data_IF_152574653303
#
_entry.id   IF_152574653303
#
_cell.length_a   1.000
_cell.length_b   1.000
_cell.length_c   1.000
_cell.angle_alpha   90.00
_cell.angle_beta   90.00
_cell.angle_gamma   90.00
#
_symmetry.space_group_name_H-M   'P 1'
#
loop_
_entity.id
_entity.type
_entity.pdbx_description
1 polymer ?
#
# COMPACT_ATOMS: atom_id res chain seq x y z
N UNK A 1 12.00 4.69 -53.47
CA UNK A 1 10.59 5.05 -52.75
C UNK A 1 9.91 3.37 -52.46
N UNK A 2 10.26 3.10 -50.93
CA UNK A 2 9.81 3.89 -49.72
C UNK A 2 10.40 3.76 -48.61
N UNK A 3 10.95 4.74 -47.91
CA UNK A 3 11.63 5.19 -46.56
C UNK A 3 10.62 4.53 -45.72
N UNK A 4 11.34 3.68 -44.73
CA UNK A 4 11.15 3.01 -43.52
C UNK A 4 11.01 4.64 -42.44
N UNK A 5 9.56 4.65 -41.94
CA UNK A 5 9.34 5.33 -41.08
C UNK A 5 9.52 4.80 -39.97
N UNK A 6 10.53 4.68 -39.00
CA UNK A 6 10.71 4.51 -37.85
C UNK A 6 9.55 5.10 -36.86
N UNK A 7 8.24 4.77 -37.27
CA UNK A 7 7.76 5.54 -35.62
C UNK A 7 8.23 5.45 -34.28
N UNK A 8 8.82 6.29 -33.51
CA UNK A 8 9.29 5.32 -32.34
C UNK A 8 8.26 5.77 -31.55
N UNK A 9 7.99 4.09 -30.62
CA UNK A 9 7.13 4.10 -30.06
C UNK A 9 7.32 4.74 -28.79
N UNK A 10 6.94 6.05 -28.61
CA UNK A 10 6.67 7.25 -27.44
C UNK A 10 5.74 6.02 -26.61
N UNK A 11 6.32 4.96 -26.00
CA UNK A 11 5.34 4.44 -24.79
C UNK A 11 5.59 5.96 -23.88
N UNK A 12 4.72 6.42 -23.61
CA UNK A 12 4.30 7.65 -22.67
C UNK A 12 3.92 6.70 -21.37
N UNK A 13 4.85 6.40 -21.06
CA UNK A 13 4.23 5.62 -19.56
C UNK A 13 3.59 6.55 -18.64
N UNK A 14 2.45 6.92 -18.58
CA UNK A 14 1.68 8.01 -17.78
C UNK A 14 1.82 7.20 -16.47
N UNK A 15 3.26 7.63 -15.88
CA UNK A 15 2.97 7.20 -14.44
C UNK A 15 1.61 7.39 -13.67
N UNK A 16 0.68 6.83 -13.46
CA UNK A 16 -0.40 6.97 -13.08
C UNK A 16 -0.11 6.71 -11.56
N UNK A 17 -0.39 8.00 -10.70
CA UNK A 17 0.39 7.90 -9.16
C UNK A 17 -1.25 6.96 -8.73
N UNK A 18 -1.49 6.43 -8.38
CA UNK A 18 -2.71 5.81 -7.72
C UNK A 18 -2.83 5.52 -5.92
N UNK A 19 -3.42 6.79 -5.99
CA UNK A 19 -3.21 7.18 -4.27
C UNK A 19 -4.96 6.80 -3.52
N UNK A 20 -5.50 6.70 -4.36
CA UNK A 20 -6.73 6.00 -3.96
C UNK A 20 -7.32 4.24 -3.30
N UNK A 21 -7.37 4.16 -2.43
CA UNK A 21 -8.08 2.66 -1.56
C UNK A 21 -9.36 2.82 -2.49
N UNK A 22 -9.77 1.90 -3.28
CA UNK A 22 -11.49 1.73 -3.57
C UNK A 22 -11.63 0.49 -3.34
N UNK A 23 -12.85 -0.19 -3.54
CA UNK A 23 -13.48 -1.19 -3.10
C UNK A 23 -12.62 -2.38 -4.05
N UNK A 24 -12.32 -2.04 -5.14
CA UNK A 24 -12.06 -2.60 -6.21
C UNK A 24 -10.37 -3.05 -5.64
N UNK A 25 -9.36 -2.53 -5.48
CA UNK A 25 -8.23 -2.50 -4.89
C UNK A 25 -8.26 -3.02 -3.63
N UNK A 26 -7.53 -3.78 -3.03
CA UNK A 26 -6.58 -4.05 -2.13
C UNK A 26 -5.14 -3.92 -1.73
N UNK A 27 -4.65 -3.97 -0.53
CA UNK A 27 -3.14 -3.68 -0.32
C UNK A 27 -2.59 -4.80 0.52
N UNK A 28 -1.57 -5.15 0.00
CA UNK A 28 -0.84 -6.62 0.54
C UNK A 28 -0.07 -6.34 1.24
N UNK A 29 1.33 -6.68 1.97
CA UNK A 29 2.13 -6.27 2.37
C UNK A 29 3.37 -6.13 1.29
N UNK A 30 3.77 -5.28 1.44
CA UNK A 30 4.96 -4.78 0.47
C UNK A 30 4.67 -3.59 -0.49
N UNK A 31 2.83 -3.76 -0.70
CA UNK A 31 2.40 -2.54 -1.18
C UNK A 31 2.75 -1.14 -0.80
N UNK A 32 2.07 0.01 -1.14
CA UNK A 32 2.29 1.50 -0.54
C UNK A 32 1.16 2.05 -1.35
N UNK A 33 0.70 2.85 -0.71
CA UNK A 33 0.13 4.00 -1.15
C UNK A 33 0.33 4.94 -0.66
N UNK A 34 0.75 5.98 -1.93
CA UNK A 34 1.36 7.28 -1.73
C UNK A 34 0.36 8.25 -2.12
N UNK A 35 -0.01 9.06 -1.00
CA UNK A 35 -0.95 10.70 -1.24
C UNK A 35 -0.28 11.41 -2.99
N UNK A 36 -1.40 12.07 -3.38
CA UNK A 36 -1.06 13.16 -4.82
C UNK A 36 0.33 13.60 -4.78
N UNK A 37 0.57 14.08 -3.54
CA UNK A 37 1.78 15.21 -3.10
C UNK A 37 3.05 14.27 -2.61
N UNK A 38 2.85 12.92 -2.61
CA UNK A 38 4.17 12.28 -2.16
C UNK A 38 4.41 12.51 -0.24
N UNK A 39 3.26 13.31 0.04
CA UNK A 39 3.64 13.42 1.41
C UNK A 39 3.67 12.55 2.30
N UNK A 40 2.18 11.95 2.59
CA UNK A 40 1.98 10.55 3.25
C UNK A 40 1.87 9.00 2.73
N UNK A 41 1.91 8.02 3.08
CA UNK A 41 2.09 6.88 2.64
C UNK A 41 1.43 6.00 3.77
N UNK A 42 0.56 5.32 3.33
CA UNK A 42 0.11 4.22 4.06
C UNK A 42 0.53 2.86 3.56
N UNK A 43 0.45 1.79 4.13
CA UNK A 43 1.02 0.44 3.73
C UNK A 43 1.55 -0.24 5.23
N UNK A 44 1.89 -1.51 5.07
CA UNK A 44 2.53 -2.54 6.05
C UNK A 44 3.47 -2.29 6.39
N UNK A 45 4.13 -2.59 7.75
CA UNK A 45 5.67 -2.73 8.09
C UNK A 45 5.71 -3.19 9.25
N UNK A 46 7.37 -3.79 9.47
CA UNK A 46 6.94 -3.98 10.79
C UNK A 46 8.56 -3.96 12.14
N UNK A 47 8.36 -3.14 12.45
CA UNK A 47 9.35 -2.56 13.41
C UNK A 47 10.77 -3.27 13.29
N UNK A 48 10.79 -4.46 13.40
CA UNK A 48 12.91 -5.11 13.10
C UNK A 48 12.63 -6.03 11.99
N UNK A 49 13.60 -6.49 11.38
CA UNK A 49 13.29 -7.22 10.64
C UNK A 49 13.24 -8.69 11.18
N UNK A 50 13.21 -9.25 12.27
CA UNK A 50 13.19 -10.51 12.44
C UNK A 50 11.94 -10.41 13.26
N UNK A 51 10.73 -9.16 12.83
CA UNK A 51 9.38 -9.31 13.82
C UNK A 51 8.58 -9.80 13.11
N UNK A 52 7.98 -10.83 13.60
CA UNK A 52 6.73 -11.16 12.76
C UNK A 52 5.52 -11.01 13.15
N UNK A 53 5.39 -9.59 14.10
CA UNK A 53 4.39 -8.28 14.09
C UNK A 53 4.34 -7.50 13.09
N UNK A 54 3.30 -8.04 12.11
CA UNK A 54 3.22 -6.63 11.33
C UNK A 54 2.14 -5.41 10.92
N UNK A 55 2.28 -4.28 11.30
CA UNK A 55 1.52 -3.10 11.17
C UNK A 55 1.16 -2.29 9.93
N UNK A 56 -0.11 -2.29 10.48
CA UNK A 56 -0.72 -1.37 9.32
C UNK A 56 -0.47 0.40 9.63
N UNK A 57 0.11 1.66 8.84
CA UNK A 57 0.68 2.63 9.41
C UNK A 57 0.07 3.50 8.26
N UNK A 58 -0.15 4.71 8.67
CA UNK A 58 0.27 6.11 8.03
C UNK A 58 1.74 6.53 8.45
N UNK A 59 2.46 7.17 7.45
CA UNK A 59 4.08 7.76 7.68
C UNK A 59 3.71 8.95 6.44
N UNK A 60 4.84 10.16 7.22
CA UNK A 60 6.08 10.83 6.18
C UNK A 60 6.52 10.04 5.00
N UNK A 61 6.38 10.11 3.85
CA UNK A 61 6.88 9.87 2.99
C UNK A 61 8.15 9.82 2.40
N UNK A 62 8.79 11.25 2.10
CA UNK A 62 9.51 11.85 1.99
C UNK A 62 10.92 12.47 2.98
N UNK A 63 10.60 11.93 4.01
CA UNK A 63 11.44 12.41 5.12
C UNK A 63 12.57 11.08 5.08
N UNK A 64 13.61 11.19 5.68
CA UNK A 64 14.95 10.44 5.87
C UNK A 64 14.61 9.19 6.81
N UNK A 65 14.07 10.27 8.29
CA UNK A 65 13.60 8.95 9.29
C UNK A 65 12.15 9.46 9.63
N UNK A 66 11.58 7.44 9.34
CA UNK A 66 10.38 6.98 9.33
C UNK A 66 9.33 7.59 10.07
N UNK A 67 8.45 8.55 10.16
CA UNK A 67 7.74 8.89 11.33
C UNK A 67 6.19 8.67 10.89
N UNK A 68 5.78 7.95 11.52
CA UNK A 68 4.73 7.35 11.89
C UNK A 68 3.26 8.51 12.40
N UNK A 69 2.57 8.93 12.10
CA UNK A 69 1.44 9.68 11.92
C UNK A 69 -0.20 9.08 12.75
N UNK A 70 0.04 7.61 12.51
CA UNK A 70 -1.04 6.32 12.53
C UNK A 70 -0.53 4.98 12.11
N UNK A 71 -0.78 4.45 13.58
CA UNK A 71 -0.69 2.85 13.65
C UNK A 71 -1.91 1.94 13.77
N UNK A 72 -2.73 1.65 12.85
CA UNK A 72 -3.52 0.56 13.21
C UNK A 72 -3.47 -0.48 14.42
N UNK A 73 -4.26 -0.61 15.13
CA UNK A 73 -4.35 -1.84 15.66
C UNK A 73 -3.26 -2.16 16.49
N UNK A 74 -2.35 -1.36 17.14
CA UNK A 74 -1.03 -0.84 18.01
C UNK A 74 -0.91 -2.13 18.89
N UNK A 75 -2.14 -2.17 19.56
CA UNK A 75 -2.36 -3.52 20.68
C UNK A 75 -2.28 -5.13 20.22
N UNK A 76 -2.84 -5.04 18.73
CA UNK A 76 -2.91 -6.23 18.18
C UNK A 76 -2.31 -6.50 16.50
N UNK A 77 -0.92 -6.83 16.96
CA UNK A 77 -0.09 -6.84 15.43
C UNK A 77 -0.95 -7.85 15.32
N UNK A 78 -0.23 -8.02 13.46
CA UNK A 78 -0.40 -9.16 12.54
C UNK A 78 0.14 -10.19 12.76
N UNK A 79 0.04 -11.29 13.05
CA UNK A 79 1.29 -12.78 13.67
C UNK A 79 1.50 -13.26 12.05
N UNK A 80 0.53 -12.88 11.19
CA UNK A 80 0.32 -14.05 10.14
C UNK A 80 0.88 -12.90 8.70
N UNK A 81 1.74 -12.47 8.81
CA UNK A 81 2.26 -11.25 6.89
C UNK A 81 1.99 -11.85 6.39
N UNK A 82 2.14 -12.86 5.52
CA UNK A 82 1.59 -13.80 4.01
C UNK A 82 -0.09 -13.78 3.84
N UNK A 83 -0.78 -13.32 5.10
CA UNK A 83 -2.13 -13.32 5.11
C UNK A 83 -2.87 -11.92 5.11
N UNK A 84 -2.06 -10.82 5.19
CA UNK A 84 -2.65 -9.65 5.56
C UNK A 84 -3.09 -9.17 4.85
N UNK A 85 -4.35 -8.12 4.98
CA UNK A 85 -4.92 -7.80 3.46
C UNK A 85 -5.49 -6.15 4.08
N UNK A 86 -5.78 -5.49 3.49
CA UNK A 86 -6.58 -4.10 3.72
C UNK A 86 -7.65 -3.80 2.86
N UNK A 87 -8.85 -3.89 3.07
CA UNK A 87 -9.42 -3.47 1.72
C UNK A 87 -10.40 -2.82 2.40
N UNK A 88 -11.58 -1.91 1.38
CA UNK A 88 -13.04 -1.14 1.67
C UNK A 88 -13.50 -2.67 1.45
N UNK A 89 -14.90 -2.82 2.22
CA UNK A 89 -16.19 -4.00 2.09
C UNK A 89 -16.72 -3.39 1.57
N UNK A 90 -18.16 -3.86 1.28
CA UNK A 90 -18.74 -3.28 -0.08
C UNK A 90 -20.08 -2.39 0.72
N UNK A 91 -19.93 -2.53 2.46
CA UNK A 91 -20.44 -1.16 3.55
C UNK A 91 -19.40 -0.17 3.39
N UNK A 92 -18.60 0.00 2.71
CA UNK A 92 -17.50 1.22 2.80
C UNK A 92 -17.25 0.94 4.28
N UNK A 93 -16.85 0.04 5.04
CA UNK A 93 -15.83 -0.14 6.41
C UNK A 93 -14.51 -0.54 5.36
N UNK A 94 -13.36 -0.06 6.00
CA UNK A 94 -12.23 -0.43 6.12
C UNK A 94 -11.70 -1.98 7.13
N UNK A 95 -11.53 -2.45 6.51
CA UNK A 95 -11.34 -3.89 6.68
C UNK A 95 -9.81 -4.78 6.68
N UNK A 96 -9.54 -4.41 7.96
CA UNK A 96 -7.74 -5.20 7.92
C UNK A 96 -8.42 -6.63 8.40
N UNK A 97 -7.71 -7.39 8.02
CA UNK A 97 -8.01 -8.94 7.94
C UNK A 97 -6.95 -9.70 7.59
N UNK A 98 -6.88 -11.48 8.24
CA UNK A 98 -5.89 -12.10 7.63
C UNK A 98 -6.43 -13.13 6.77
N UNK A 99 -5.95 -14.41 6.54
CA UNK A 99 -6.71 -15.52 5.36
C UNK A 99 -6.95 -16.21 5.95
N UNK A 100 -7.34 -16.45 7.72
CA UNK A 100 -7.87 -16.64 8.71
C UNK A 100 -9.40 -16.01 8.92
N UNK A 101 -9.68 -14.78 8.17
CA UNK A 101 -10.81 -14.28 8.21
C UNK A 101 -10.92 -13.50 9.72
N UNK A 102 -9.85 -13.23 10.37
CA UNK A 102 -9.88 -12.62 11.15
C UNK A 102 -9.53 -11.08 10.96
N UNK A 103 -11.33 -10.48 11.43
CA UNK A 103 -11.01 -9.01 10.96
C UNK A 103 -10.73 -8.09 12.43
N UNK A 104 -9.37 -7.50 11.94
CA UNK A 104 -9.74 -6.25 13.45
C UNK A 104 -9.82 -4.98 13.35
#
# INVERSE_FOLDING_TARGET
MNGMACFPLFIFSFCKCDDQLTQAKKLYPGDVLVSQNGVFALGFFSPATSNQSLFLGIWYNNIPERTYVWIANRDKPITAPSSAMLAISNSSNFVLSDLEGHTF
#
